data_IF_538994878700
#
_entry.id   IF_538994878700
#
_cell.length_a   1.000
_cell.length_b   1.000
_cell.length_c   1.000
_cell.angle_alpha   90.00
_cell.angle_beta   90.00
_cell.angle_gamma   90.00
#
_symmetry.space_group_name_H-M   'P 1'
#
loop_
_entity.id
_entity.type
_entity.pdbx_description
1 polymer ?
#
# COMPACT_ATOMS: atom_id res chain seq x y z
N UNK A 1 -11.09 1.23 59.35
CA UNK A 1 -12.33 0.96 58.52
C UNK A 1 -11.10 0.92 57.08
N UNK A 2 -10.50 0.22 56.71
CA UNK A 2 -10.16 -0.08 55.38
C UNK A 2 -11.14 -0.05 54.34
N UNK A 3 -11.21 0.78 53.12
CA UNK A 3 -11.60 0.62 52.12
C UNK A 3 -10.83 0.14 51.27
N UNK A 4 -10.28 -0.97 50.73
CA UNK A 4 -10.13 -1.30 49.19
C UNK A 4 -10.58 -1.63 48.29
N UNK A 5 -10.43 -0.81 47.45
CA UNK A 5 -10.56 -0.66 46.07
C UNK A 5 -10.04 -1.34 44.98
N UNK A 6 -10.80 -2.32 44.68
CA UNK A 6 -10.54 -3.28 43.30
C UNK A 6 -9.83 -2.48 42.15
N UNK A 7 -8.61 -2.11 41.82
CA UNK A 7 -7.80 -2.17 40.51
C UNK A 7 -8.41 -3.03 39.49
N UNK A 8 -9.61 -2.26 38.37
CA UNK A 8 -10.07 -3.33 37.33
C UNK A 8 -8.76 -2.74 36.23
N UNK A 9 -7.75 -4.28 36.42
CA UNK A 9 -7.19 -4.60 35.10
C UNK A 9 -7.98 -4.80 34.38
N UNK A 10 -8.22 -3.85 33.11
CA UNK A 10 -8.43 -4.12 31.72
C UNK A 10 -7.88 -5.47 31.19
N UNK A 11 -8.17 -6.31 31.44
CA UNK A 11 -7.42 -7.35 30.05
C UNK A 11 -7.48 -7.16 28.86
N UNK A 12 -6.17 -6.77 28.25
CA UNK A 12 -6.57 -6.70 26.83
C UNK A 12 -6.35 -8.14 26.07
N UNK A 13 -7.65 -8.55 26.26
CA UNK A 13 -8.45 -9.33 25.35
C UNK A 13 -7.92 -9.34 23.83
N UNK A 14 -6.80 -10.24 23.37
CA UNK A 14 -6.86 -9.56 21.57
C UNK A 14 -7.79 -9.99 20.90
N UNK A 15 -8.69 -9.18 20.31
CA UNK A 15 -9.44 -9.04 19.15
C UNK A 15 -9.20 -10.56 18.55
N UNK A 16 -10.89 -11.13 18.16
CA UNK A 16 -10.47 -12.17 17.21
C UNK A 16 -9.91 -11.81 15.50
N UNK A 17 -8.95 -12.74 14.99
CA UNK A 17 -8.20 -12.51 13.95
C UNK A 17 -9.50 -12.30 12.75
N UNK A 18 -10.37 -13.41 12.91
CA UNK A 18 -12.24 -13.02 12.15
C UNK A 18 -12.59 -11.68 12.03
N UNK A 19 -12.59 -10.93 13.01
CA UNK A 19 -13.32 -9.80 13.69
C UNK A 19 -12.22 -8.61 13.08
N UNK A 20 -10.97 -8.27 12.89
CA UNK A 20 -10.69 -7.71 12.13
C UNK A 20 -10.21 -7.56 10.59
N UNK A 21 -10.46 -8.94 10.00
CA UNK A 21 -10.12 -9.30 8.72
C UNK A 21 -11.52 -8.92 8.16
N UNK A 22 -13.13 -9.07 8.90
CA UNK A 22 -14.18 -8.37 8.40
C UNK A 22 -14.11 -6.85 8.21
N UNK A 23 -13.22 -6.31 9.48
CA UNK A 23 -13.76 -4.85 9.70
C UNK A 23 -12.61 -4.06 8.21
N UNK A 24 -11.54 -5.08 8.09
CA UNK A 24 -10.39 -4.14 6.81
C UNK A 24 -11.41 -4.26 5.99
N UNK A 25 -12.05 -5.76 5.21
CA UNK A 25 -13.11 -5.75 4.15
C UNK A 25 -14.34 -4.42 4.21
N UNK A 26 -14.99 -4.36 5.00
CA UNK A 26 -16.09 -3.07 5.33
C UNK A 26 -14.90 -1.66 4.81
N UNK A 27 -13.72 -1.53 4.82
CA UNK A 27 -13.16 -0.30 4.67
C UNK A 27 -12.71 -0.39 2.84
N UNK A 28 -12.21 -1.67 2.74
CA UNK A 28 -11.99 -1.97 0.84
C UNK A 28 -13.11 -1.51 0.30
N UNK A 29 -14.53 -2.03 1.70
CA UNK A 29 -16.02 -1.75 0.56
C UNK A 29 -16.24 -0.40 0.08
N UNK A 30 -16.18 0.16 1.48
CA UNK A 30 -16.61 1.74 1.46
C UNK A 30 -15.36 2.40 0.26
N UNK A 31 -13.74 2.15 0.19
CA UNK A 31 -13.29 2.46 -0.94
C UNK A 31 -13.60 2.25 -2.28
N UNK A 32 -14.20 0.95 -2.43
CA UNK A 32 -14.88 1.08 -3.82
C UNK A 32 -15.94 1.27 -4.30
N UNK A 33 -16.82 1.57 -3.33
CA UNK A 33 -17.58 2.93 -3.45
C UNK A 33 -17.60 4.25 -3.69
N UNK A 34 -16.45 4.02 -3.35
CA UNK A 34 -15.86 6.06 -3.83
C UNK A 34 -14.90 6.01 -4.81
N UNK A 35 -13.98 4.82 -4.82
CA UNK A 35 -13.50 5.13 -5.81
C UNK A 35 -13.89 3.58 -6.79
N UNK A 36 -14.76 3.19 -7.56
CA UNK A 36 -14.77 1.76 -8.59
C UNK A 36 -13.35 1.16 -9.37
N UNK A 37 -13.15 -0.39 -8.84
CA UNK A 37 -11.81 -0.64 -9.01
C UNK A 37 -10.82 -0.42 -8.08
N UNK A 38 -10.89 0.03 -7.10
CA UNK A 38 -9.94 0.18 -6.01
C UNK A 38 -9.84 -1.07 -5.22
N UNK A 39 -10.82 -1.94 -4.86
CA UNK A 39 -10.72 -3.14 -5.13
C UNK A 39 -9.61 -4.43 -5.80
N UNK A 40 -9.74 -4.40 -6.67
CA UNK A 40 -9.04 -4.68 -7.71
C UNK A 40 -7.41 -4.51 -7.75
N UNK A 41 -7.28 -3.18 -7.38
CA UNK A 41 -6.20 -2.76 -7.28
C UNK A 41 -5.07 -2.74 -6.01
N UNK A 42 -6.18 -2.64 -4.73
CA UNK A 42 -5.80 -3.67 -3.20
C UNK A 42 -5.49 -4.82 -3.53
N UNK A 43 -5.85 -5.80 -4.48
CA UNK A 43 -5.70 -7.00 -4.28
C UNK A 43 -4.31 -7.76 -4.66
N UNK A 44 -4.57 -6.52 -6.05
CA UNK A 44 -3.26 -6.58 -6.90
C UNK A 44 -2.14 -7.00 -6.04
N UNK A 45 -2.01 -5.16 -5.54
CA UNK A 45 -1.27 -4.21 -4.84
C UNK A 45 -0.56 -5.75 -3.40
N UNK A 46 -1.31 -6.32 -2.87
CA UNK A 46 -1.44 -7.39 -1.90
C UNK A 46 -0.73 -8.50 -2.69
N UNK A 47 -0.80 -9.13 -3.07
CA UNK A 47 -0.04 -10.21 -3.97
C UNK A 47 1.30 -9.74 -4.44
N UNK A 48 1.10 -8.94 -5.18
CA UNK A 48 2.77 -8.52 -5.18
C UNK A 48 3.58 -7.59 -4.51
N UNK A 49 3.09 -7.49 -3.12
CA UNK A 49 3.81 -6.95 -2.07
C UNK A 49 4.29 -8.19 -1.35
N UNK A 50 3.32 -9.10 -0.83
CA UNK A 50 3.77 -10.85 -0.55
C UNK A 50 4.89 -11.62 -1.29
N UNK A 51 4.95 -11.34 -2.88
CA UNK A 51 5.66 -11.86 -3.63
C UNK A 51 7.06 -11.69 -3.08
N UNK A 52 7.16 -10.18 -3.02
CA UNK A 52 8.29 -9.17 -3.28
C UNK A 52 8.76 -9.41 -1.64
N UNK A 53 8.12 -9.44 -0.64
CA UNK A 53 8.57 -9.41 0.94
C UNK A 53 9.40 -11.06 0.93
N UNK A 54 8.54 -12.31 0.39
CA UNK A 54 9.22 -13.31 0.10
C UNK A 54 10.39 -13.40 -0.71
N UNK A 55 10.33 -12.95 -1.58
CA UNK A 55 11.81 -12.40 -2.60
C UNK A 55 13.03 -11.78 -1.99
N UNK A 56 12.40 -11.04 -0.65
CA UNK A 56 13.50 -10.41 0.26
C UNK A 56 13.79 -11.43 1.53
N UNK A 57 13.47 -12.62 1.17
CA UNK A 57 13.76 -13.50 2.79
C UNK A 57 13.15 -12.37 3.76
N UNK A 58 11.91 -12.07 3.67
CA UNK A 58 11.33 -11.46 4.91
C UNK A 58 10.10 -12.93 5.45
N UNK A 59 10.42 -12.96 6.69
CA UNK A 59 9.69 -14.52 7.35
C UNK A 59 8.00 -14.00 6.92
N UNK A 60 7.49 -15.38 6.91
CA UNK A 60 6.07 -15.38 6.59
C UNK A 60 5.20 -14.54 7.22
N UNK A 61 4.87 -14.65 8.30
CA UNK A 61 4.53 -13.66 9.09
C UNK A 61 3.91 -12.53 8.88
N UNK A 62 5.85 -11.66 8.63
CA UNK A 62 6.01 -10.62 8.24
C UNK A 62 5.28 -9.97 6.71
N UNK A 63 5.60 -11.41 6.22
CA UNK A 63 4.90 -10.97 4.65
C UNK A 63 3.73 -10.83 4.33
N UNK A 64 2.77 -11.65 5.16
CA UNK A 64 2.00 -11.54 5.46
C UNK A 64 0.82 -10.14 5.90
N UNK A 65 1.62 -9.67 7.17
CA UNK A 65 1.44 -8.22 7.93
C UNK A 65 1.70 -7.28 6.45
N UNK A 66 2.98 -7.57 5.47
CA UNK A 66 2.78 -6.57 4.72
C UNK A 66 1.86 -6.50 3.46
N UNK A 67 1.45 -8.15 3.03
CA UNK A 67 0.15 -8.36 2.60
C UNK A 67 -1.09 -7.30 3.12
N UNK A 68 -1.10 -7.31 3.97
CA UNK A 68 -2.40 -6.98 5.06
C UNK A 68 -2.53 -5.05 4.61
N UNK A 69 -1.12 -4.54 5.03
CA UNK A 69 -0.75 -3.35 4.84
C UNK A 69 -0.78 -2.96 3.19
N UNK A 70 -0.65 -3.83 2.50
CA UNK A 70 -0.52 -3.78 1.02
C UNK A 70 -1.73 -3.03 0.95
N UNK A 71 -3.02 -4.59 0.72
CA UNK A 71 -4.24 -4.75 0.64
C UNK A 71 -5.07 -3.16 1.33
N UNK A 72 -4.49 -2.73 2.18
CA UNK A 72 -5.22 -1.46 2.93
C UNK A 72 -4.56 0.05 2.76
N UNK A 73 -3.61 0.21 2.04
CA UNK A 73 -2.93 0.98 1.84
C UNK A 73 -3.35 2.52 0.94
N UNK A 74 -4.71 2.10 0.47
CA UNK A 74 -5.53 3.54 0.24
C UNK A 74 -7.24 3.86 0.95
N UNK A 75 -7.10 3.09 1.85
CA UNK A 75 -8.56 3.39 2.39
C UNK A 75 -8.59 4.66 2.75
N UNK A 76 -7.65 5.19 2.98
CA UNK A 76 -7.83 6.91 3.08
C UNK A 76 -8.09 7.71 1.89
N UNK A 77 -8.00 7.14 0.47
CA UNK A 77 -8.91 8.06 -0.59
C UNK A 77 -10.12 8.28 -0.16
N UNK A 78 -11.06 7.33 0.28
CA UNK A 78 -12.43 8.01 0.94
C UNK A 78 -12.67 9.08 1.54
N UNK A 79 -11.33 9.83 1.69
CA UNK A 79 -11.19 11.28 2.33
C UNK A 79 -10.63 12.62 0.98
N UNK A 80 -10.63 11.85 0.06
CA UNK A 80 -9.99 12.73 -1.16
C UNK A 80 -10.84 12.47 -2.33
N UNK A 81 -11.42 13.52 -2.49
CA UNK A 81 -12.53 13.55 -3.53
C UNK A 81 -12.25 13.04 -4.88
N UNK A 82 -13.19 12.52 -5.04
CA UNK A 82 -12.80 11.63 -6.38
C UNK A 82 -12.42 12.06 -7.73
N UNK A 83 -13.00 13.77 -7.80
CA UNK A 83 -12.19 14.31 -9.05
C UNK A 83 -10.30 14.54 -8.88
N UNK A 84 -10.20 14.36 -7.50
CA UNK A 84 -8.97 15.17 -7.25
C UNK A 84 -7.86 13.80 -7.65
N UNK A 85 -8.61 12.59 -7.12
CA UNK A 85 -7.83 11.37 -7.52
C UNK A 85 -7.26 10.54 -8.73
N UNK A 86 -8.37 11.39 -9.87
CA UNK A 86 -8.30 11.10 -10.93
C UNK A 86 -7.97 12.66 -12.20
N UNK A 87 -6.98 13.45 -11.29
CA UNK A 87 -6.21 14.40 -11.81
C UNK A 87 -4.88 14.15 -12.74
N UNK A 88 -3.89 14.13 -13.45
CA UNK A 88 -2.93 14.35 -13.65
C UNK A 88 -2.35 15.04 -12.79
N UNK A 89 -1.11 14.82 -12.61
CA UNK A 89 -0.36 15.25 -11.33
C UNK A 89 0.09 17.13 -12.10
N UNK A 90 0.40 17.27 -13.37
CA UNK A 90 0.32 18.81 -13.27
C UNK A 90 -1.12 20.13 -13.05
N UNK A 91 -1.97 18.76 -13.28
CA UNK A 91 -3.20 19.67 -12.94
C UNK A 91 -4.06 19.50 -11.34
N UNK A 92 -2.48 19.57 -10.52
CA UNK A 92 -3.38 19.31 -9.14
C UNK A 92 -2.90 20.39 -8.32
N UNK A 93 -3.95 21.15 -7.75
CA UNK A 93 -3.40 22.54 -7.08
C UNK A 93 -2.68 21.92 -5.61
N UNK A 94 -2.73 23.56 -4.51
CA UNK A 94 -1.63 22.81 -3.48
C UNK A 94 -2.44 22.00 -2.69
N UNK A 95 -4.09 22.89 -2.55
CA UNK A 95 -5.05 22.14 -1.41
C UNK A 95 -4.85 20.06 -2.40
N UNK A 96 -5.06 20.15 -3.28
CA UNK A 96 -5.12 18.66 -3.96
C UNK A 96 -4.20 18.17 -3.62
N UNK A 97 -2.80 18.39 -3.60
CA UNK A 97 -1.61 18.05 -2.97
C UNK A 97 -1.37 17.17 -1.22
N UNK A 98 -1.91 18.31 -1.13
CA UNK A 98 -2.10 18.10 0.57
C UNK A 98 -2.93 17.08 0.77
N UNK A 99 -4.29 17.11 0.41
CA UNK A 99 -5.44 16.48 0.47
C UNK A 99 -4.50 14.82 0.19
N UNK A 100 -4.14 14.69 -0.86
CA UNK A 100 -3.13 13.28 -1.44
C UNK A 100 -1.97 13.07 -0.33
N UNK A 101 -1.38 14.04 -0.10
CA UNK A 101 -0.08 13.63 1.40
C UNK A 101 -1.02 13.41 2.45
N UNK A 102 -2.29 13.90 3.06
CA UNK A 102 -2.83 13.47 4.28
C UNK A 102 -3.63 11.83 4.05
N UNK A 103 -3.85 11.26 2.96
CA UNK A 103 -4.58 9.92 2.84
C UNK A 103 -3.80 9.21 3.37
N UNK A 104 -2.49 9.20 3.57
CA UNK A 104 -1.59 7.88 4.47
C UNK A 104 -1.58 7.77 5.74
N UNK A 105 -2.23 9.22 6.56
CA UNK A 105 -2.16 9.42 7.51
C UNK A 105 -3.71 9.03 8.17
N UNK A 106 -4.44 9.64 7.37
CA UNK A 106 -6.37 9.20 7.46
C UNK A 106 -6.39 7.66 7.20
N UNK A 107 -5.63 7.09 6.28
CA UNK A 107 -5.91 5.52 6.21
C UNK A 107 -4.95 4.46 7.39
N UNK A 108 -4.14 4.89 7.89
CA UNK A 108 -3.76 4.57 9.17
C UNK A 108 -4.39 4.58 10.01
N UNK A 109 -5.50 6.13 10.36
CA UNK A 109 -6.20 6.19 11.27
C UNK A 109 -7.47 4.87 11.20
N UNK A 110 -7.82 5.25 10.22
CA UNK A 110 -8.96 4.32 9.53
C UNK A 110 -8.71 2.76 10.42
N UNK A 111 -7.56 2.28 9.65
CA UNK A 111 -6.95 0.63 10.16
C UNK A 111 -6.85 0.45 11.48
N UNK A 112 -6.27 1.58 11.72
CA UNK A 112 -6.21 1.39 13.47
C UNK A 112 -8.02 1.30 14.31
N UNK A 113 -8.73 2.00 13.61
CA UNK A 113 -10.33 2.63 14.18
C UNK A 113 -10.77 0.97 14.00
N UNK A 114 -10.36 0.19 13.24
CA UNK A 114 -10.67 -0.89 12.47
C UNK A 114 -9.86 -2.11 13.51
N UNK A 115 -9.29 -2.14 13.86
CA UNK A 115 -8.28 -2.64 14.85
C UNK A 115 -6.93 -3.38 14.04
N UNK A 116 -6.67 -3.00 13.18
CA UNK A 116 -5.52 -3.59 12.31
C UNK A 116 -4.19 -3.29 13.56
N UNK A 117 -3.12 -4.07 13.21
CA UNK A 117 -2.23 -3.88 14.31
C UNK A 117 -1.67 -2.53 13.97
N UNK A 118 -0.90 -2.11 14.96
CA UNK A 118 -0.15 -0.57 15.44
C UNK A 118 1.21 -0.47 13.95
N UNK A 119 1.64 -2.14 14.22
CA UNK A 119 2.76 -1.74 13.30
C UNK A 119 2.26 -1.71 11.64
N UNK A 120 1.52 -2.49 10.98
CA UNK A 120 0.93 -2.12 10.48
C UNK A 120 0.33 -1.02 9.56
N UNK A 121 -0.33 -0.30 10.69
CA UNK A 121 -0.87 0.60 10.64
C UNK A 121 0.06 1.79 10.25
N UNK A 122 1.75 1.56 10.98
CA UNK A 122 2.84 2.36 10.40
C UNK A 122 3.26 2.50 9.06
N UNK A 123 2.91 0.77 8.65
CA UNK A 123 3.46 0.60 7.21
C UNK A 123 2.59 1.48 6.35
N UNK A 124 1.15 1.71 6.54
CA UNK A 124 -0.07 2.03 5.33
C UNK A 124 0.57 3.30 5.72
N UNK A 125 1.04 3.97 6.89
CA UNK A 125 0.81 5.61 6.67
C UNK A 125 2.67 5.68 5.77
N UNK A 126 3.55 5.39 6.08
CA UNK A 126 4.92 5.24 5.82
C UNK A 126 4.83 4.75 3.97
N UNK A 127 3.83 3.77 3.47
CA UNK A 127 3.65 3.74 2.12
C UNK A 127 3.85 5.13 1.35
N UNK A 128 3.33 5.92 1.68
CA UNK A 128 3.29 7.23 1.32
C UNK A 128 4.71 8.13 0.62
N UNK A 129 5.77 7.71 1.59
CA UNK A 129 7.15 8.39 1.32
C UNK A 129 7.58 7.74 0.21
N UNK A 130 8.31 8.37 -0.20
CA UNK A 130 9.59 8.21 -1.70
C UNK A 130 11.00 8.02 -1.04
N UNK A 131 11.52 7.53 -1.82
CA UNK A 131 13.36 6.87 -1.38
C UNK A 131 13.80 8.14 -1.10
N UNK A 132 13.77 8.97 -2.17
CA UNK A 132 14.15 10.72 -2.67
C UNK A 132 14.19 11.56 -1.23
N UNK A 133 13.40 11.17 -0.19
CA UNK A 133 12.66 11.67 1.19
C UNK A 133 11.47 13.07 0.28
N UNK A 134 11.31 12.49 -0.74
CA UNK A 134 10.43 13.95 -1.13
C UNK A 134 8.77 14.13 -1.11
N UNK A 135 8.69 12.60 0.11
CA UNK A 135 7.09 12.02 0.58
C UNK A 135 6.68 12.81 1.49
N UNK A 136 5.64 12.46 1.81
CA UNK A 136 4.52 13.59 3.04
C UNK A 136 5.18 13.75 4.45
N UNK A 137 6.18 12.95 5.03
CA UNK A 137 6.66 13.12 6.21
C UNK A 137 8.21 12.99 6.14
N UNK A 138 8.77 12.90 4.52
CA UNK A 138 10.71 13.14 5.00
C UNK A 138 11.03 12.05 4.95
N UNK A 139 10.75 11.15 4.95
CA UNK A 139 11.47 9.98 5.26
C UNK A 139 12.26 9.32 4.38
N UNK A 140 13.46 9.23 4.17
CA UNK A 140 14.23 8.93 2.95
C UNK A 140 14.83 7.49 2.94
N UNK A 141 15.16 7.13 2.15
CA UNK A 141 15.46 5.76 2.21
C UNK A 141 15.83 4.83 3.17
N UNK A 142 16.26 4.06 3.38
CA UNK A 142 16.19 2.97 4.61
C UNK A 142 15.98 3.64 6.18
N UNK A 143 15.19 4.73 6.17
CA UNK A 143 14.73 5.16 7.16
C UNK A 143 13.28 5.09 6.98
N UNK A 144 12.64 4.70 5.82
CA UNK A 144 11.52 4.12 5.32
C UNK A 144 10.99 2.72 6.00
N UNK A 145 10.36 2.40 6.72
CA UNK A 145 10.44 0.68 7.03
C UNK A 145 10.44 -0.03 5.87
N UNK A 146 10.99 -1.32 5.63
CA UNK A 146 11.32 -1.97 4.10
C UNK A 146 9.83 -2.31 3.97
N UNK A 147 9.00 -2.67 4.31
CA UNK A 147 7.74 -3.14 4.59
C UNK A 147 6.98 -1.91 3.74
N UNK A 148 6.87 -0.95 3.85
CA UNK A 148 6.48 0.56 3.66
C UNK A 148 6.65 0.69 2.16
N UNK A 149 8.34 0.72 1.51
CA UNK A 149 9.14 0.40 0.45
C UNK A 149 8.47 -0.89 -0.44
N UNK A 150 7.82 -1.81 0.21
CA UNK A 150 7.17 -2.69 -0.50
C UNK A 150 6.16 -2.84 -1.08
N UNK A 151 5.56 -2.19 -0.39
CA UNK A 151 4.36 -1.35 -0.61
C UNK A 151 4.12 -0.95 -1.59
N UNK A 152 4.88 0.13 -1.62
CA UNK A 152 4.83 1.48 -2.41
C UNK A 152 5.74 0.50 -4.27
N UNK A 153 6.73 -0.28 -4.05
CA UNK A 153 7.09 -0.38 -5.39
C UNK A 153 5.80 -1.48 -6.03
N UNK A 154 5.23 -2.14 -4.88
CA UNK A 154 4.03 -3.25 -5.39
C UNK A 154 2.78 -2.43 -5.78
N UNK A 155 2.61 -1.27 -5.11
CA UNK A 155 1.35 -0.28 -6.13
C UNK A 155 1.92 0.07 -7.56
N UNK A 156 3.09 0.79 -7.22
CA UNK A 156 3.17 0.82 -8.47
C UNK A 156 3.76 0.37 -9.48
N UNK A 157 3.74 -1.67 -9.31
CA UNK A 157 3.98 -2.61 -10.23
C UNK A 157 2.95 -2.35 -10.78
N UNK A 158 1.28 -2.53 -9.96
CA UNK A 158 0.02 -2.93 -10.42
C UNK A 158 -0.88 -2.00 -11.14
N UNK A 159 0.07 -0.36 -11.10
CA UNK A 159 -0.63 0.50 -11.60
C UNK A 159 0.01 0.42 -12.72
N UNK A 160 0.69 -0.09 -13.01
CA UNK A 160 2.19 -0.23 -14.35
C UNK A 160 1.32 -1.25 -15.15
N UNK A 161 0.82 -2.40 -14.81
CA UNK A 161 0.49 -3.37 -15.50
C UNK A 161 -0.84 -3.30 -15.78
N UNK A 162 -1.85 -2.74 -14.90
CA UNK A 162 -3.88 -2.01 -15.38
C UNK A 162 -3.12 -0.98 -16.59
N UNK A 163 -1.96 -0.29 -17.01
CA UNK A 163 -2.58 1.07 -17.36
C UNK A 163 -2.71 0.60 -19.17
N UNK A 164 -3.36 1.20 -19.57
CA UNK A 164 -4.05 1.03 -21.29
C UNK A 164 -2.63 0.91 -21.81
N UNK A 165 -3.24 0.36 -22.89
CA UNK A 165 -1.79 0.06 -23.79
C UNK A 165 -2.00 1.39 -24.55
N UNK A 166 -0.49 1.57 -24.73
CA UNK A 166 -0.65 2.84 -25.66
C UNK A 166 -0.31 2.44 -27.27
N UNK A 167 -1.11 1.32 -27.92
CA UNK A 167 -1.60 1.04 -28.98
C UNK A 167 -2.56 0.40 -29.14
N UNK A 168 -3.30 0.97 -30.49
CA UNK A 168 -4.65 -0.33 -30.57
C UNK A 168 -4.41 -1.46 -30.73
N UNK A 169 -5.63 -2.03 -30.25
CA UNK A 169 -5.37 -3.57 -30.13
C UNK A 169 -5.34 -4.24 -28.81
N UNK A 170 -4.02 -3.42 -27.71
CA UNK A 170 -3.94 -3.74 -26.42
C UNK A 170 -2.95 -4.30 -26.55
N UNK A 171 -1.63 -4.69 -25.20
CA UNK A 171 -0.85 -4.94 -25.20
C UNK A 171 -0.28 -6.50 -24.93
N UNK A 172 0.44 -7.52 -25.35
CA UNK A 172 0.35 -8.60 -24.67
C UNK A 172 0.70 -8.91 -23.13
N UNK A 173 0.62 -10.03 -22.29
CA UNK A 173 1.26 -9.91 -21.55
C UNK A 173 2.37 -9.54 -20.95
N UNK A 174 3.07 -10.28 -21.54
CA UNK A 174 4.51 -9.93 -21.79
C UNK A 174 5.16 -8.54 -22.23
N UNK A 175 4.11 -7.61 -23.09
CA UNK A 175 4.52 -6.39 -23.45
C UNK A 175 4.09 -5.51 -22.25
N UNK A 176 3.49 -6.05 -21.41
CA UNK A 176 3.06 -5.47 -20.19
C UNK A 176 3.64 -4.95 -19.24
N UNK A 177 3.93 -7.00 -18.85
CA UNK A 177 5.28 -6.72 -17.97
C UNK A 177 6.58 -5.99 -18.31
N UNK A 178 6.74 -5.95 -19.27
CA UNK A 178 7.84 -5.48 -20.01
C UNK A 178 8.22 -3.91 -20.16
N UNK A 179 6.95 -3.17 -20.07
CA UNK A 179 6.49 -1.32 -19.84
C UNK A 179 6.83 -1.70 -18.37
N UNK A 180 5.99 -2.43 -17.42
CA UNK A 180 5.99 -2.30 -16.04
C UNK A 180 7.26 -2.19 -15.38
N UNK A 181 8.01 -3.32 -15.58
CA UNK A 181 9.51 -3.52 -15.78
C UNK A 181 10.53 -2.23 -15.84
N UNK A 182 9.93 -1.60 -17.15
CA UNK A 182 10.99 -0.22 -17.67
C UNK A 182 10.31 1.06 -16.76
N UNK A 183 9.17 0.88 -16.12
CA UNK A 183 8.61 2.04 -15.29
C UNK A 183 9.00 2.27 -13.76
N UNK A 184 8.98 0.73 -13.50
CA UNK A 184 9.33 0.52 -11.94
C UNK A 184 11.22 0.93 -12.18
N UNK A 185 11.74 0.54 -12.85
CA UNK A 185 13.35 0.98 -12.90
C UNK A 185 13.75 2.39 -13.29
N UNK A 186 12.76 2.92 -14.20
CA UNK A 186 13.36 4.02 -14.30
C UNK A 186 12.37 5.27 -12.89
N UNK A 187 11.47 4.88 -12.45
CA UNK A 187 11.54 5.16 -10.68
C UNK A 187 12.24 5.28 -9.53
N UNK A 188 13.29 3.75 -10.10
CA UNK A 188 14.26 3.76 -8.56
C UNK A 188 15.24 4.20 -7.92
N UNK A 189 15.47 4.56 -6.88
CA UNK A 189 16.32 5.69 -6.36
C UNK A 189 15.73 6.93 -6.29
N UNK A 190 14.28 7.46 -6.60
CA UNK A 190 13.46 8.40 -6.81
C UNK A 190 12.53 7.84 -5.84
N UNK A 191 11.89 7.51 -6.66
CA UNK A 191 10.44 7.40 -6.12
C UNK A 191 10.12 5.91 -4.89
N UNK A 192 11.26 5.01 -5.99
CA UNK A 192 10.64 3.87 -5.48
C UNK A 192 12.48 3.48 -4.42
N UNK A 193 12.03 2.01 -3.82
CA UNK A 193 13.54 1.26 -3.53
C UNK A 193 14.06 0.56 -4.56
N UNK A 194 15.88 1.28 -4.73
CA UNK A 194 16.37 0.08 -5.84
C UNK A 194 16.68 -1.70 -5.91
N UNK A 195 16.40 -1.33 -4.16
CA UNK A 195 16.60 -3.17 -3.97
C UNK A 195 15.23 -3.77 -4.15
N UNK A 196 13.84 -3.18 -3.35
CA UNK A 196 12.73 -3.75 -3.66
C UNK A 196 12.17 -3.95 -5.27
N UNK A 197 12.61 -2.87 -6.06
CA UNK A 197 12.29 -2.82 -7.24
C UNK A 197 13.09 -4.12 -8.66
N UNK A 198 14.47 -3.79 -8.06
CA UNK A 198 14.98 -5.44 -8.43
C UNK A 198 14.75 -6.37 -8.38
N UNK A 199 14.22 -6.44 -6.87
CA UNK A 199 13.36 -8.27 -6.74
C UNK A 199 12.03 -8.78 -7.77
N UNK A 200 11.46 -7.28 -7.35
CA UNK A 200 9.72 -7.84 -8.17
C UNK A 200 10.16 -6.89 -9.75
N UNK A 201 11.30 -6.94 -10.25
CA UNK A 201 11.17 -6.61 -11.36
C UNK A 201 12.01 -8.03 -12.22
N UNK A 202 12.75 -8.76 -11.61
CA UNK A 202 13.10 -10.26 -11.71
C UNK A 202 12.09 -11.42 -11.48
N UNK A 203 11.11 -10.93 -10.99
CA UNK A 203 9.91 -11.56 -10.66
C UNK A 203 9.07 -11.61 -11.71
N UNK A 204 9.07 -10.38 -12.74
CA UNK A 204 7.77 -10.27 -13.59
C UNK A 204 8.78 -10.83 -14.68
N UNK A 205 9.95 -10.75 -15.03
CA UNK A 205 10.87 -10.83 -16.04
C UNK A 205 10.90 -12.72 -16.15
N UNK A 206 10.90 -13.38 -15.17
CA UNK A 206 11.34 -14.68 -15.13
C UNK A 206 9.39 -14.90 -15.62
N UNK A 207 8.27 -14.45 -15.80
CA UNK A 207 6.90 -14.51 -16.50
C UNK A 207 5.93 -15.88 -14.71
N UNK A 208 6.44 -15.45 -14.08
CA UNK A 208 5.80 -15.48 -12.59
C UNK A 208 4.63 -15.19 -12.99
N UNK A 209 3.28 -16.01 -12.53
CA UNK A 209 2.08 -15.73 -13.02
C UNK A 209 1.53 -14.47 -11.58
N UNK A 210 1.26 -13.22 -12.08
CA UNK A 210 0.67 -12.56 -11.18
C UNK A 210 -0.22 -13.30 -10.01
N UNK A 211 0.00 -12.77 -8.88
CA UNK A 211 -0.29 -14.02 -8.20
C UNK A 211 -2.04 -13.53 -7.77
#
# INVERSE_FOLDING_TARGET
>A
MSSDRPSGARSNESEPAGRVKARGSELLDALERHLPGSRGHADGTAAYAFAAAVGLDLERDQAEAVREAARLHEVGNVYVPARVLVRLPGELTAEDRELLDARFASGAGLARGAGIPDQVCQWIRASGERFDGRGPAGLAAERIPIESRIVRVACACDSALAAPAPAPGGASSDERRRIAVHALRAAAGSELDPRVTAALATMLERGAPAP
#
